data_IF_651026690996
#
_entry.id   IF_651026690996
#
_cell.length_a   1.000
_cell.length_b   1.000
_cell.length_c   1.000
_cell.angle_alpha   90.00
_cell.angle_beta   90.00
_cell.angle_gamma   90.00
#
_symmetry.space_group_name_H-M   'P 1'
#
loop_
_entity.id
_entity.type
_entity.pdbx_description
1 polymer ?
#
# COMPACT_ATOMS: atom_id res chain seq x y z
N UNK A 1 49.46 20.48 -49.00
CA UNK A 1 47.91 20.75 -47.91
C UNK A 1 47.74 18.69 -47.70
N UNK A 2 48.47 17.91 -48.46
CA UNK A 2 47.37 16.50 -48.04
C UNK A 2 48.02 15.94 -47.04
N UNK A 3 48.96 16.33 -46.49
CA UNK A 3 49.80 15.67 -45.43
C UNK A 3 49.05 16.14 -43.93
N UNK A 4 48.46 16.78 -43.74
CA UNK A 4 48.46 17.41 -42.08
C UNK A 4 46.80 16.89 -42.34
N UNK A 5 46.00 16.44 -43.61
CA UNK A 5 44.88 16.26 -43.27
C UNK A 5 44.97 14.49 -43.10
N UNK A 6 45.34 14.01 -43.86
CA UNK A 6 45.71 12.25 -43.04
C UNK A 6 46.51 12.14 -41.80
N UNK A 7 46.91 12.74 -41.42
CA UNK A 7 47.56 12.72 -40.33
C UNK A 7 46.10 13.19 -39.08
N UNK A 8 45.57 13.87 -38.95
CA UNK A 8 44.20 14.00 -38.30
C UNK A 8 43.21 13.17 -38.09
N UNK A 9 43.24 12.56 -39.52
CA UNK A 9 42.14 11.55 -39.65
C UNK A 9 43.05 10.25 -38.67
N UNK A 10 43.74 9.75 -39.23
CA UNK A 10 45.00 8.56 -38.70
C UNK A 10 44.69 8.84 -37.23
N UNK A 11 44.80 9.89 -36.33
CA UNK A 11 44.82 10.33 -35.03
C UNK A 11 43.34 10.35 -34.73
N UNK A 12 41.98 10.87 -34.60
CA UNK A 12 41.36 10.66 -34.74
C UNK A 12 40.32 8.95 -34.76
N UNK A 13 41.29 8.17 -35.59
CA UNK A 13 41.16 6.68 -35.91
C UNK A 13 41.63 6.10 -34.70
N UNK A 14 42.78 6.23 -34.05
CA UNK A 14 43.07 5.90 -33.40
C UNK A 14 42.89 6.53 -31.90
N UNK A 15 42.23 7.31 -31.94
CA UNK A 15 41.52 8.13 -30.21
C UNK A 15 40.04 7.13 -30.53
N UNK A 16 39.43 6.99 -31.39
CA UNK A 16 38.42 6.08 -31.66
C UNK A 16 38.13 4.78 -31.47
N UNK A 17 39.49 4.21 -31.61
CA UNK A 17 39.94 2.98 -31.43
C UNK A 17 40.03 2.40 -29.88
N UNK A 18 41.31 3.29 -29.75
CA UNK A 18 41.26 3.01 -28.41
C UNK A 18 40.54 3.40 -27.36
N UNK A 19 39.08 4.20 -27.15
CA UNK A 19 37.68 4.66 -26.75
C UNK A 19 36.95 3.13 -26.77
N UNK A 20 37.20 2.50 -28.12
CA UNK A 20 36.07 1.60 -27.98
C UNK A 20 36.97 -0.05 -26.90
N UNK A 21 38.29 0.04 -27.24
CA UNK A 21 39.24 -0.90 -26.52
C UNK A 21 38.82 -0.63 -25.14
N UNK A 22 38.47 1.02 -24.63
CA UNK A 22 38.53 0.76 -22.87
C UNK A 22 36.82 0.68 -22.94
N UNK A 23 35.83 0.56 -23.82
CA UNK A 23 34.82 0.27 -23.50
C UNK A 23 34.50 -1.50 -23.07
N UNK A 24 35.29 -2.04 -23.98
CA UNK A 24 35.60 -4.10 -24.09
C UNK A 24 35.95 -4.46 -22.84
N UNK A 25 36.45 -3.33 -21.98
CA UNK A 25 37.58 -4.18 -20.53
C UNK A 25 36.38 -3.19 -19.45
N UNK A 26 35.57 -2.49 -19.97
CA UNK A 26 34.64 -1.99 -18.57
C UNK A 26 33.94 -3.04 -18.34
N UNK A 27 34.21 -3.99 -16.56
CA UNK A 27 33.53 -4.81 -16.20
C UNK A 27 31.73 -4.00 -16.60
N UNK A 28 30.81 -4.97 -16.64
CA UNK A 28 29.72 -4.20 -17.05
C UNK A 28 29.13 -4.34 -15.25
N UNK A 29 29.31 -3.52 -14.60
CA UNK A 29 29.18 -3.26 -13.32
C UNK A 29 27.17 -4.20 -13.13
N UNK A 30 27.11 -4.95 -13.16
CA UNK A 30 26.06 -5.38 -12.98
C UNK A 30 25.89 -5.03 -11.10
N UNK A 31 25.61 -3.74 -11.16
CA UNK A 31 25.18 -2.82 -9.66
C UNK A 31 23.64 -3.85 -10.11
N UNK A 32 23.32 -4.82 -9.87
CA UNK A 32 22.27 -5.47 -9.47
C UNK A 32 20.99 -4.38 -8.69
N UNK A 33 20.69 -3.88 -9.50
CA UNK A 33 19.53 -2.66 -8.82
C UNK A 33 18.21 -3.01 -8.58
N UNK A 34 18.82 -3.40 -7.30
CA UNK A 34 17.99 -4.06 -6.04
C UNK A 34 16.35 -3.29 -6.12
N UNK A 35 15.77 -4.71 -6.73
CA UNK A 35 13.91 -4.57 -7.25
C UNK A 35 13.39 -3.36 -6.44
N UNK A 36 12.70 -2.83 -6.81
CA UNK A 36 11.54 -1.85 -6.57
C UNK A 36 10.69 -2.81 -5.04
N UNK A 37 10.57 -3.89 -5.26
CA UNK A 37 10.21 -4.87 -4.21
C UNK A 37 11.00 -4.83 -3.09
N UNK A 38 12.26 -5.58 -3.47
CA UNK A 38 13.01 -5.69 -2.57
C UNK A 38 13.07 -4.37 -1.71
N UNK A 39 13.54 -3.18 -2.11
CA UNK A 39 13.59 -1.83 -1.65
C UNK A 39 12.35 -1.61 -0.21
N UNK A 40 11.49 -2.02 -0.91
CA UNK A 40 10.02 -2.04 -0.12
C UNK A 40 10.15 -3.03 1.35
N UNK A 41 10.42 -3.70 0.91
CA UNK A 41 10.44 -5.27 1.99
C UNK A 41 11.87 -4.84 2.74
N UNK A 42 12.83 -4.52 2.66
CA UNK A 42 13.62 -4.08 3.69
C UNK A 42 13.52 -2.56 4.37
N UNK A 43 12.49 -1.97 3.79
CA UNK A 43 11.61 -0.62 4.11
C UNK A 43 10.42 -1.03 5.47
N UNK A 44 9.60 -2.19 4.86
CA UNK A 44 8.65 -2.94 5.84
C UNK A 44 9.48 -2.84 7.26
N UNK A 45 10.24 -3.86 6.49
CA UNK A 45 11.34 -4.76 7.60
C UNK A 45 11.87 -3.87 8.91
N UNK A 46 13.20 -2.96 8.38
CA UNK A 46 13.11 -1.29 9.03
C UNK A 46 11.95 -0.98 9.95
N UNK A 47 11.18 -0.87 9.76
CA UNK A 47 9.71 -0.12 10.26
C UNK A 47 9.10 -1.58 11.17
N UNK A 48 9.16 -2.68 11.09
CA UNK A 48 8.55 -3.56 11.93
C UNK A 48 9.83 -3.66 13.22
N UNK A 49 10.89 -3.71 13.18
CA UNK A 49 11.77 -3.50 13.95
C UNK A 49 11.80 -2.21 14.77
N UNK A 50 11.40 -1.06 14.42
CA UNK A 50 11.16 -0.40 14.93
C UNK A 50 9.68 -0.41 16.15
N UNK A 51 8.85 -1.26 16.25
CA UNK A 51 7.48 -1.36 16.45
C UNK A 51 7.14 -2.38 18.00
N UNK A 52 6.98 -1.76 18.73
CA UNK A 52 6.48 -2.50 20.15
C UNK A 52 6.01 -3.76 19.71
N UNK A 53 6.12 -5.05 19.84
CA UNK A 53 5.74 -6.10 19.75
C UNK A 53 4.82 -6.47 20.23
N UNK A 54 4.70 -6.18 22.13
CA UNK A 54 3.36 -6.47 23.08
C UNK A 54 2.36 -5.90 22.24
N UNK A 55 2.71 -4.52 20.99
CA UNK A 55 0.94 -3.99 21.07
C UNK A 55 0.51 -4.33 19.45
N UNK A 56 1.82 -4.64 18.86
CA UNK A 56 1.38 -4.63 17.35
C UNK A 56 1.83 -5.84 16.54
N UNK A 57 0.88 -6.52 15.28
CA UNK A 57 0.92 -7.79 14.55
C UNK A 57 0.96 -6.91 13.27
N UNK A 58 1.54 -7.90 12.27
CA UNK A 58 1.69 -6.99 10.22
C UNK A 58 0.94 -8.18 9.43
N UNK A 59 0.62 -7.45 8.44
CA UNK A 59 0.89 -8.70 7.25
C UNK A 59 0.99 -7.69 6.07
N UNK A 60 1.18 -8.68 5.08
CA UNK A 60 1.36 -8.15 3.38
C UNK A 60 -0.21 -8.14 2.97
N UNK A 61 -0.55 -7.04 2.39
CA UNK A 61 -1.89 -7.10 1.49
C UNK A 61 -1.61 -6.59 -0.04
N UNK A 62 -2.27 -6.47 -0.91
CA UNK A 62 -2.00 -6.04 -1.95
C UNK A 62 -3.51 -4.79 -1.96
N UNK A 63 -2.89 -4.12 -2.01
CA UNK A 63 -4.58 -3.38 -1.87
C UNK A 63 -4.38 -2.63 -3.48
N UNK A 64 -3.13 -2.05 -4.07
CA UNK A 64 -3.18 -1.67 -5.55
C UNK A 64 -2.46 -2.46 -6.52
N UNK A 65 -3.13 -2.56 -8.02
CA UNK A 65 -2.41 -3.03 -9.46
C UNK A 65 -1.47 -3.80 -9.14
N UNK A 66 -0.59 -2.92 -8.36
CA UNK A 66 1.33 -3.32 -8.89
C UNK A 66 1.53 -4.66 -8.64
N UNK A 67 2.82 -5.36 -8.52
CA UNK A 67 3.44 -6.46 -7.67
C UNK A 67 4.26 -6.72 -6.66
N UNK A 68 3.62 -4.99 -5.81
CA UNK A 68 4.66 -4.99 -4.52
C UNK A 68 3.29 -4.56 -3.18
N UNK A 69 3.12 -5.58 -2.66
CA UNK A 69 2.30 -5.29 -1.14
C UNK A 69 2.49 -4.43 -0.66
N UNK A 70 1.60 -3.59 0.03
CA UNK A 70 1.61 -2.68 1.47
C UNK A 70 1.71 -3.50 2.13
N UNK A 71 2.47 -2.69 3.59
CA UNK A 71 2.50 -3.02 4.64
C UNK A 71 1.01 -3.04 5.31
N UNK A 72 -0.04 -4.10 5.95
CA UNK A 72 -0.37 -3.75 7.28
C UNK A 72 0.36 -3.80 8.37
N UNK A 73 -0.11 -3.00 9.18
CA UNK A 73 0.12 -3.27 10.71
C UNK A 73 -1.02 -2.52 11.50
N UNK A 74 -1.56 -4.02 12.59
CA UNK A 74 -2.75 -3.68 13.36
C UNK A 74 -2.21 -4.14 14.22
N UNK A 75 -3.18 -3.29 15.58
CA UNK A 75 -2.83 -3.82 16.66
C UNK A 75 -2.88 -4.80 17.53
N UNK A 76 -2.47 -5.52 18.43
CA UNK A 76 -2.83 -7.09 18.82
C UNK A 76 -3.99 -7.04 19.80
N UNK A 77 -4.41 -6.05 20.46
CA UNK A 77 -5.55 -5.88 21.07
C UNK A 77 -6.73 -5.10 20.35
N UNK A 78 -8.26 -5.26 20.29
CA UNK A 78 -9.24 -4.39 19.26
C UNK A 78 -9.60 -3.52 20.20
N UNK A 79 -9.84 -2.43 20.30
CA UNK A 79 -10.52 -1.48 21.30
C UNK A 79 -11.41 -0.72 20.40
N UNK A 80 -12.27 -0.21 20.50
CA UNK A 80 -13.00 0.58 19.54
C UNK A 80 -12.32 1.77 18.92
N UNK A 81 -11.45 2.76 19.12
CA UNK A 81 -11.07 3.24 18.80
C UNK A 81 -9.40 2.97 18.02
N UNK A 82 -8.58 1.52 18.40
CA UNK A 82 -8.19 0.95 17.72
C UNK A 82 -8.03 1.35 16.03
N UNK A 83 -6.76 1.78 14.92
CA UNK A 83 -7.12 1.46 13.85
C UNK A 83 -6.07 0.94 13.28
N UNK A 84 -6.41 0.35 12.51
CA UNK A 84 -4.77 -0.38 11.52
C UNK A 84 -4.22 0.59 10.84
N UNK A 85 -3.06 0.56 10.56
CA UNK A 85 -2.24 1.29 9.30
C UNK A 85 -1.23 0.50 8.24
N UNK A 86 -1.82 1.28 7.13
CA UNK A 86 -1.52 0.58 5.58
C UNK A 86 -0.26 1.81 5.23
N UNK A 87 0.50 1.38 5.03
CA UNK A 87 2.25 2.08 4.39
C UNK A 87 2.45 1.35 3.25
N UNK A 88 2.43 2.10 2.57
CA UNK A 88 3.35 2.02 0.50
C UNK A 88 4.55 2.29 0.57
N UNK A 89 5.42 1.86 0.06
CA UNK A 89 6.62 2.11 -0.66
C UNK A 89 6.36 2.73 -2.12
N UNK A 90 6.66 3.81 -1.83
CA UNK A 90 6.66 5.10 -3.15
C UNK A 90 7.91 6.28 -3.13
N UNK A 91 8.25 6.66 -4.53
CA UNK A 91 9.20 8.11 -4.52
C UNK A 91 10.50 7.50 -3.74
N UNK A 92 10.90 5.95 -3.17
CA UNK A 92 11.91 5.64 -2.54
C UNK A 92 11.75 5.86 -1.25
N UNK A 93 10.72 5.80 -0.79
CA UNK A 93 9.81 6.68 0.66
C UNK A 93 8.92 5.05 1.31
N UNK A 94 9.07 5.32 2.43
CA UNK A 94 7.50 4.54 3.15
C UNK A 94 6.50 5.69 3.48
N UNK A 95 5.54 5.52 3.20
CA UNK A 95 4.23 6.51 3.35
C UNK A 95 3.24 5.79 4.26
N UNK A 96 2.67 6.22 5.16
CA UNK A 96 1.53 6.30 5.90
C UNK A 96 0.38 6.33 4.91
N UNK A 97 -0.67 5.51 4.43
CA UNK A 97 -2.20 6.16 3.75
C UNK A 97 -2.88 6.13 5.32
N UNK A 98 -2.99 7.35 5.14
CA UNK A 98 -3.84 8.19 6.15
C UNK A 98 -5.52 8.02 5.93
N UNK A 99 -6.07 6.87 7.01
CA UNK A 99 -7.61 6.48 6.84
C UNK A 99 -7.53 5.52 5.81
N UNK A 100 -6.78 4.62 6.17
CA UNK A 100 -7.12 3.37 5.40
C UNK A 100 -7.43 2.13 6.39
N UNK A 101 -7.00 2.49 7.54
CA UNK A 101 -7.76 1.47 8.85
C UNK A 101 -9.18 1.71 8.86
N UNK A 102 -9.71 0.77 9.68
CA UNK A 102 -11.12 1.25 10.52
C UNK A 102 -11.08 0.43 11.56
N UNK A 103 -12.42 1.26 12.03
CA UNK A 103 -12.50 0.46 13.31
C UNK A 103 -12.05 -0.57 14.22
N UNK A 104 -12.05 -1.35 15.50
CA UNK A 104 -11.37 -2.48 15.63
C UNK A 104 -10.13 -2.95 15.17
N UNK A 105 -9.24 -2.10 14.68
CA UNK A 105 -8.02 -2.51 14.36
C UNK A 105 -8.19 -2.89 13.07
N UNK A 106 -9.18 -3.43 12.28
CA UNK A 106 -9.22 -4.23 11.40
C UNK A 106 -9.18 -3.24 10.12
N UNK A 107 -8.55 -4.16 8.78
CA UNK A 107 -8.96 -3.12 7.41
C UNK A 107 -10.29 -3.48 6.65
N UNK A 108 -10.94 -2.99 5.79
CA UNK A 108 -11.77 -2.92 4.77
C UNK A 108 -11.32 -2.36 3.63
N UNK A 109 -11.14 -3.53 2.59
CA UNK A 109 -10.34 -2.85 1.30
C UNK A 109 -10.84 -3.98 0.36
N UNK A 110 -10.58 -3.16 -0.57
CA UNK A 110 -10.68 -4.14 -2.22
C UNK A 110 -9.61 -4.38 -2.82
N UNK A 111 -9.73 -5.14 -2.89
CA UNK A 111 -7.61 -5.90 -3.02
C UNK A 111 -7.74 -5.69 -5.03
N UNK A 112 -6.36 -5.13 -5.32
CA UNK A 112 -5.99 -4.83 -6.54
C UNK A 112 -7.11 -3.49 -7.02
N UNK A 113 -7.90 -2.94 -6.21
CA UNK A 113 -8.28 -2.12 -6.46
C UNK A 113 -8.23 -0.39 -6.03
N UNK A 114 -7.40 -0.21 -5.06
CA UNK A 114 -6.31 0.40 -4.86
C UNK A 114 -7.51 1.24 -4.27
N UNK A 115 -8.54 0.74 -3.40
CA UNK A 115 -9.78 1.52 -2.42
C UNK A 115 -9.80 0.40 -1.36
N UNK A 116 -10.33 1.68 -0.02
CA UNK A 116 -10.40 1.28 1.60
C UNK A 116 -11.96 1.85 1.89
N UNK A 117 -12.34 0.81 2.53
CA UNK A 117 -13.48 1.40 3.40
C UNK A 117 -12.98 2.00 4.86
N UNK A 118 -12.89 2.94 5.40
CA UNK A 118 -12.84 3.52 6.75
C UNK A 118 -14.05 3.20 6.71
N UNK A 119 -14.75 2.61 7.94
CA UNK A 119 -15.41 1.90 8.65
C UNK A 119 -15.68 2.13 10.01
N UNK A 120 -16.63 3.14 10.74
CA UNK A 120 -17.01 2.25 12.21
C UNK A 120 -18.33 2.62 12.63
N UNK A 121 -18.28 2.19 13.68
CA UNK A 121 -19.44 2.57 14.71
C UNK A 121 -19.21 3.33 15.86
N UNK A 122 -20.03 4.62 15.57
CA UNK A 122 -20.27 5.20 16.55
C UNK A 122 -20.90 5.11 17.58
N UNK A 123 -20.97 5.26 19.09
CA UNK A 123 -21.72 4.67 20.16
C UNK A 123 -22.55 5.81 20.49
N UNK A 124 -23.68 5.72 20.43
CA UNK A 124 -24.06 7.13 20.25
C UNK A 124 -24.94 7.74 18.91
N UNK A 125 -23.90 7.63 18.32
CA UNK A 125 -24.40 8.07 16.73
C UNK A 125 -24.67 6.71 15.63
N UNK A 126 -24.36 5.98 15.44
CA UNK A 126 -24.50 4.97 14.58
C UNK A 126 -23.27 4.78 13.48
N UNK A 127 -23.59 4.40 12.29
CA UNK A 127 -22.62 3.92 11.41
C UNK A 127 -22.39 4.94 10.41
N UNK A 128 -20.55 4.93 10.03
CA UNK A 128 -20.14 5.43 9.57
C UNK A 128 -19.48 4.42 8.27
N UNK A 129 -19.83 5.01 7.13
CA UNK A 129 -18.21 4.20 6.06
C UNK A 129 -18.40 5.10 5.28
N UNK A 130 -16.82 5.10 4.89
CA UNK A 130 -15.93 6.24 4.34
C UNK A 130 -15.31 5.71 3.05
N UNK A 131 -15.38 5.75 1.94
CA UNK A 131 -14.57 5.14 1.00
C UNK A 131 -13.86 6.06 0.33
N UNK A 132 -12.24 5.34 -0.06
CA UNK A 132 -11.46 6.45 -0.27
C UNK A 132 -10.59 5.53 -1.48
N UNK A 133 -9.97 6.27 -2.35
CA UNK A 133 -9.24 5.61 -3.10
C UNK A 133 -7.60 5.90 -3.07
N UNK A 134 -6.69 5.22 -3.21
CA UNK A 134 -5.27 5.73 -3.21
C UNK A 134 -4.59 5.58 -4.37
N UNK A 135 -4.29 6.55 -5.02
CA UNK A 135 -2.93 7.18 -5.98
C UNK A 135 -1.73 6.19 -5.86
N UNK A 136 -0.57 5.63 -6.38
CA UNK A 136 0.58 5.12 -6.28
C UNK A 136 1.45 5.77 -5.26
N UNK A 137 1.10 7.04 -5.11
CA UNK A 137 2.04 7.87 -4.45
C UNK A 137 1.72 8.22 -3.08
N UNK A 138 0.34 7.25 -2.85
CA UNK A 138 -0.13 7.73 -1.56
C UNK A 138 -0.93 8.62 -1.17
N UNK A 139 -1.54 9.63 -2.09
CA UNK A 139 -2.39 10.54 -2.27
C UNK A 139 -3.81 9.74 -2.33
N UNK A 140 -5.07 10.52 -1.27
CA UNK A 140 -6.17 10.07 -1.77
C UNK A 140 -7.25 10.92 -2.10
N UNK A 141 -8.61 9.89 -2.39
CA UNK A 141 -9.78 10.70 -3.15
C UNK A 141 -10.92 9.92 -2.16
N UNK A 142 -11.84 11.11 -1.95
CA UNK A 142 -12.50 10.58 -0.67
C UNK A 142 -13.65 10.13 -2.31
N UNK A 143 -14.42 9.18 -2.42
CA UNK A 143 -15.06 8.25 -3.68
C UNK A 143 -16.39 8.83 -2.79
N UNK A 144 -17.09 8.25 -1.55
CA UNK A 144 -18.49 8.27 -1.01
C UNK A 144 -18.39 7.83 0.50
N UNK A 145 -19.39 8.91 1.02
CA UNK A 145 -19.19 8.89 2.54
C UNK A 145 -21.31 8.29 2.93
N UNK A 146 -20.86 7.09 3.83
CA UNK A 146 -22.25 6.79 4.13
C UNK A 146 -22.29 6.73 5.46
N UNK A 147 -23.82 7.43 5.80
CA UNK A 147 -23.86 7.83 7.57
C UNK A 147 -24.95 6.64 7.47
N UNK A 148 -25.05 6.34 8.83
CA UNK A 148 -26.79 5.66 9.24
C UNK A 148 -26.72 6.25 10.62
N UNK A 149 -27.03 7.45 10.82
CA UNK A 149 -27.66 7.60 12.06
C UNK A 149 -28.22 6.69 13.15
N UNK A 150 -28.71 6.21 14.09
CA UNK A 150 -29.70 5.76 14.95
C UNK A 150 -30.29 6.31 16.05
N UNK A 151 -29.88 7.50 16.30
CA UNK A 151 -29.66 8.00 17.57
C UNK A 151 -30.02 9.94 17.41
N UNK A 152 -31.68 10.84 17.14
CA UNK A 152 -32.52 10.05 17.95
C UNK A 152 -33.42 9.77 16.74
N UNK A 153 -33.61 9.48 15.33
CA UNK A 153 -34.32 9.05 14.66
C UNK A 153 -32.95 8.38 13.53
N UNK A 154 -33.57 7.41 12.88
CA UNK A 154 -32.82 6.45 11.95
C UNK A 154 -32.46 7.73 11.01
N UNK A 155 -31.57 8.04 10.71
CA UNK A 155 -31.18 8.94 8.93
C UNK A 155 -30.05 8.20 8.22
N UNK A 156 -30.42 8.34 7.04
CA UNK A 156 -29.77 8.12 6.05
C UNK A 156 -28.91 9.05 5.44
N UNK A 157 -27.46 9.63 5.43
CA UNK A 157 -26.88 10.20 4.59
C UNK A 157 -26.14 9.86 3.31
N UNK A 158 -25.82 10.09 2.63
CA UNK A 158 -24.56 9.88 1.73
C UNK A 158 -24.28 11.37 1.23
N UNK A 159 -22.53 11.47 0.95
CA UNK A 159 -21.61 12.55 1.42
C UNK A 159 -22.01 13.87 1.97
N UNK A 160 -22.36 13.14 3.24
CA UNK A 160 -23.49 14.60 4.06
C UNK A 160 -24.59 14.66 4.17
N UNK A 161 -25.37 14.47 2.87
CA UNK A 161 -26.64 14.72 2.38
C UNK A 161 -27.79 13.60 2.72
N UNK A 162 -28.93 14.33 3.49
CA UNK A 162 -30.27 13.21 3.68
C UNK A 162 -30.71 12.58 2.17
N UNK A 163 -31.04 11.17 2.22
CA UNK A 163 -31.53 10.29 1.46
C UNK A 163 -32.40 9.19 2.13
N UNK A 164 -33.44 8.93 1.50
CA UNK A 164 -34.28 7.58 1.66
C UNK A 164 -33.37 6.16 2.21
N UNK A 165 -33.64 5.54 2.95
CA UNK A 165 -33.10 4.20 3.09
C UNK A 165 -33.02 3.42 1.84
N UNK A 166 -34.13 2.86 1.14
CA UNK A 166 -33.98 2.51 -0.29
C UNK A 166 -32.48 2.95 -1.13
N UNK A 167 -32.72 4.41 -1.30
CA UNK A 167 -31.63 5.10 -1.64
C UNK A 167 -30.18 4.82 -1.37
N UNK A 168 -29.99 5.12 0.15
CA UNK A 168 -28.91 4.59 0.73
C UNK A 168 -28.52 3.06 0.60
N UNK A 169 -29.38 1.86 0.41
CA UNK A 169 -29.13 0.63 0.56
C UNK A 169 -28.01 0.12 -1.13
N UNK A 170 -29.22 0.96 -2.27
CA UNK A 170 -28.70 0.55 -3.58
C UNK A 170 -27.33 1.65 -4.20
N UNK A 171 -27.34 2.45 -3.21
CA UNK A 171 -26.13 3.06 -3.60
C UNK A 171 -24.76 2.40 -2.45
N UNK A 172 -25.37 2.25 -1.83
CA UNK A 172 -23.83 0.81 -0.67
C UNK A 172 -23.64 0.02 -1.54
N UNK A 173 -24.74 -0.72 -2.10
CA UNK A 173 -25.00 -1.77 -3.20
C UNK A 173 -23.91 -1.90 -4.41
N UNK A 174 -23.88 -0.44 -4.81
CA UNK A 174 -22.99 -0.97 -6.02
C UNK A 174 -22.10 -0.28 -6.12
N UNK A 175 -21.50 0.92 -4.78
CA UNK A 175 -20.03 0.61 -4.77
C UNK A 175 -19.24 -0.46 -4.47
N UNK A 176 -20.44 -1.56 -3.34
CA UNK A 176 -19.57 -2.77 -3.19
C UNK A 176 -19.43 -3.91 -4.55
N UNK A 177 -20.56 -3.70 -5.64
CA UNK A 177 -20.33 -4.72 -6.51
C UNK A 177 -19.02 -3.53 -7.33
N UNK A 178 -18.92 -2.54 -7.17
CA UNK A 178 -17.82 -1.84 -8.08
C UNK A 178 -16.43 -2.13 -7.50
N UNK A 179 -16.38 -2.36 -6.28
CA UNK A 179 -15.10 -2.23 -5.41
C UNK A 179 -16.02 -3.48 -4.46
N UNK A 180 -15.40 -4.98 -4.88
CA UNK A 180 -15.65 -6.31 -3.85
C UNK A 180 -14.70 -6.17 -2.75
N UNK A 181 -15.21 -5.92 -1.20
CA UNK A 181 -14.70 -5.71 -0.42
C UNK A 181 -14.00 -7.04 0.12
N UNK A 182 -13.15 -7.01 1.06
CA UNK A 182 -12.65 -7.78 1.98
C UNK A 182 -11.84 -7.07 3.24
N UNK A 183 -12.47 -7.88 4.36
CA UNK A 183 -12.06 -7.85 5.68
C UNK A 183 -11.09 -8.42 6.31
N UNK A 184 -9.90 -7.97 7.01
CA UNK A 184 -9.08 -8.39 8.00
C UNK A 184 -9.09 -8.13 9.10
N UNK A 185 -9.15 -8.93 9.97
CA UNK A 185 -8.83 -8.51 11.49
C UNK A 185 -7.46 -9.05 11.94
N UNK A 186 -7.32 -8.37 13.23
CA UNK A 186 -5.78 -8.44 14.12
C UNK A 186 -5.63 -9.56 13.99
N UNK A 187 -6.89 -10.56 14.58
CA UNK A 187 -5.83 -12.00 14.76
C UNK A 187 -5.83 -12.71 13.17
N UNK A 188 -5.97 -11.96 12.16
CA UNK A 188 -5.67 -12.95 11.23
C UNK A 188 -4.28 -12.59 10.67
N UNK A 189 -3.48 -11.72 11.59
CA UNK A 189 -2.14 -11.23 10.56
C UNK A 189 -1.06 -11.97 11.45
N UNK A 190 0.20 -11.67 11.38
CA UNK A 190 1.20 -12.55 12.38
C UNK A 190 2.07 -11.51 13.48
N UNK A 191 2.51 -12.27 13.92
CA UNK A 191 3.39 -11.47 15.19
C UNK A 191 4.41 -11.23 14.93
N UNK A 192 5.10 -9.83 15.36
CA UNK A 192 6.10 -9.20 15.49
C UNK A 192 7.04 -10.46 16.11
N UNK A 193 7.77 -11.26 15.58
CA UNK A 193 9.02 -12.03 16.16
C UNK A 193 10.14 -11.58 15.10
N UNK A 194 11.20 -11.94 15.57
CA UNK A 194 12.38 -11.64 14.72
C UNK A 194 12.96 -12.80 14.03
N UNK A 195 11.92 -13.95 13.66
CA UNK A 195 11.82 -14.63 12.51
C UNK A 195 11.23 -14.09 11.55
N UNK A 196 9.78 -13.83 11.99
CA UNK A 196 9.13 -13.68 10.83
C UNK A 196 9.15 -12.24 10.16
N UNK A 197 10.45 -11.26 10.70
CA UNK A 197 10.43 -9.92 10.61
C UNK A 197 11.70 -10.44 9.38
N UNK A 198 12.87 -11.45 10.16
CA UNK A 198 13.57 -11.47 9.02
C UNK A 198 13.27 -11.99 7.66
N UNK A 199 12.22 -13.09 7.54
CA UNK A 199 11.59 -13.70 6.80
C UNK A 199 10.97 -12.84 5.57
N UNK A 200 10.89 -11.66 6.37
CA UNK A 200 9.83 -11.01 5.09
C UNK A 200 10.71 -10.85 4.06
N UNK A 201 12.02 -10.49 4.07
CA UNK A 201 12.68 -10.08 2.85
C UNK A 201 12.69 -11.29 2.13
N UNK A 202 13.03 -12.58 3.03
CA UNK A 202 13.30 -13.72 2.00
C UNK A 202 11.87 -14.97 1.50
N UNK A 203 11.33 -14.49 2.11
CA UNK A 203 9.49 -15.04 1.53
C UNK A 203 8.37 -14.47 1.98
N UNK A 204 8.12 -13.06 1.49
CA UNK A 204 7.47 -12.49 1.43
C UNK A 204 6.16 -12.32 1.29
N UNK A 205 6.44 -14.02 0.30
CA UNK A 205 4.79 -14.38 -0.05
C UNK A 205 4.01 -14.96 1.07
N UNK A 206 4.74 -15.63 2.21
CA UNK A 206 3.81 -16.25 3.45
C UNK A 206 3.71 -15.22 3.95
N UNK A 207 3.54 -14.40 4.12
CA UNK A 207 2.63 -13.02 5.18
C UNK A 207 1.84 -12.27 4.47
N UNK A 208 1.56 -12.62 3.12
CA UNK A 208 0.70 -12.03 2.14
C UNK A 208 -1.10 -12.63 2.40
N UNK A 209 -1.81 -11.98 3.37
CA UNK A 209 -3.41 -11.72 3.35
C UNK A 209 -4.22 -11.53 2.52
N UNK A 210 -5.52 -11.88 1.65
CA UNK A 210 -6.38 -11.56 1.12
C UNK A 210 -7.79 -11.24 1.94
N UNK A 211 -7.72 -11.51 3.34
CA UNK A 211 -9.18 -11.59 4.55
C UNK A 211 -9.86 -12.00 3.55
N UNK A 212 -11.23 -12.14 4.13
CA UNK A 212 -12.29 -12.32 4.15
C UNK A 212 -13.31 -11.95 3.69
N UNK A 213 -14.62 -12.65 2.99
CA UNK A 213 -15.46 -11.23 2.31
C UNK A 213 -16.31 -10.54 3.16
N UNK A 214 -15.87 -9.19 2.90
CA UNK A 214 -17.02 -8.03 4.15
C UNK A 214 -18.40 -8.08 3.70
#
# INVERSE_FOLDING_TARGET
MEKIKTSKQRILVATLTLCMLFTLFAPAANVNAVSKRTKALTAYQKKLTSLDSRYNKFALIYLNKDSIPELLITPKETVHIATSDVYVYTGGKLKKLKYAGSDFGRLVYSRKKSVVCNSGWINGYGAVATFYRFKKNGKKTKLKKFEEIANPTALFKINGKKVSKQKYNAEMKKIEKKYPLKQIWSFDTFELTTDNITNLVKNYKSFIITGKKF
#
